data_IF_730342666016
#
_entry.id   IF_730342666016
#
_cell.length_a   1.000
_cell.length_b   1.000
_cell.length_c   1.000
_cell.angle_alpha   90.00
_cell.angle_beta   90.00
_cell.angle_gamma   90.00
#
_symmetry.space_group_name_H-M   'P 1'
#
loop_
_entity.id
_entity.type
_entity.pdbx_description
1 polymer ?
#
# COMPACT_ATOMS: atom_id res chain seq x y z
N UNK A 1 17.79 17.94 -8.27
CA UNK A 1 17.16 16.72 -8.20
C UNK A 1 16.57 16.72 -9.96
N UNK A 2 17.25 15.89 -10.98
CA UNK A 2 16.77 15.64 -12.40
C UNK A 2 15.20 15.42 -12.37
N UNK A 3 14.69 15.67 -13.27
CA UNK A 3 12.77 15.39 -13.61
C UNK A 3 12.48 14.31 -13.43
N UNK A 4 12.98 13.22 -13.86
CA UNK A 4 13.30 11.94 -13.79
C UNK A 4 13.21 11.20 -12.16
N UNK A 5 14.05 12.16 -11.00
CA UNK A 5 14.10 11.46 -9.98
C UNK A 5 12.69 12.08 -9.23
N UNK A 6 12.16 13.18 -9.48
CA UNK A 6 11.32 14.01 -9.03
C UNK A 6 9.97 13.16 -9.68
N UNK A 7 9.65 12.52 -10.76
CA UNK A 7 8.58 11.96 -11.42
C UNK A 7 8.48 9.89 -10.48
N UNK A 8 10.02 9.62 -10.54
CA UNK A 8 10.20 8.32 -10.12
C UNK A 8 9.70 8.52 -8.35
N UNK A 9 10.06 9.36 -7.59
CA UNK A 9 9.38 9.42 -6.06
C UNK A 9 7.57 9.77 -6.14
N UNK A 10 7.18 10.53 -6.96
CA UNK A 10 5.59 10.51 -7.36
C UNK A 10 5.23 9.29 -7.62
N UNK A 11 5.63 8.57 -8.48
CA UNK A 11 5.74 6.83 -8.34
C UNK A 11 5.01 6.15 -7.65
N UNK A 12 6.29 5.98 -6.86
CA UNK A 12 6.50 5.46 -5.66
C UNK A 12 4.90 5.50 -4.73
N UNK A 13 5.25 7.08 -4.28
CA UNK A 13 4.46 8.00 -3.51
C UNK A 13 2.45 7.43 -3.86
N UNK A 14 2.45 7.63 -5.19
CA UNK A 14 1.30 6.82 -5.61
C UNK A 14 1.06 5.32 -5.81
N UNK A 15 2.14 4.57 -5.74
CA UNK A 15 1.77 3.22 -5.28
C UNK A 15 1.58 3.02 -4.34
N UNK A 16 2.48 3.35 -3.22
CA UNK A 16 2.01 3.54 -1.33
C UNK A 16 0.77 4.06 -0.97
N UNK A 17 0.58 4.92 -1.62
CA UNK A 17 -1.37 5.29 -1.63
C UNK A 17 -2.45 4.44 -1.89
N UNK A 18 -1.91 3.33 -3.08
CA UNK A 18 -2.78 2.63 -3.64
C UNK A 18 -2.73 1.29 -2.82
N UNK A 19 -1.65 1.19 -2.13
CA UNK A 19 -1.44 -0.29 -1.45
C UNK A 19 -2.35 0.16 -0.22
N UNK A 20 -2.04 1.34 0.64
CA UNK A 20 -3.02 1.78 1.76
C UNK A 20 -4.37 1.48 1.20
N UNK A 21 -5.25 2.24 0.37
CA UNK A 21 -6.19 2.27 0.08
C UNK A 21 -6.42 0.50 0.30
N UNK A 22 -6.06 -0.03 -0.69
CA UNK A 22 -6.30 -1.92 -0.90
C UNK A 22 -6.28 -2.65 0.70
N UNK A 23 -5.53 -1.91 1.34
CA UNK A 23 -5.74 -2.71 2.74
C UNK A 23 -6.74 -2.28 3.84
N UNK A 24 -7.03 -0.67 3.64
CA UNK A 24 -8.16 0.09 3.95
C UNK A 24 -9.63 -1.13 3.83
N UNK A 25 -9.64 -1.14 2.23
CA UNK A 25 -11.02 -1.82 1.68
C UNK A 25 -10.80 -2.92 2.40
N UNK A 26 -9.95 -4.33 2.48
CA UNK A 26 -9.76 -5.19 2.96
C UNK A 26 -10.56 -5.23 4.45
N UNK A 27 -9.72 -4.47 5.77
CA UNK A 27 -10.20 -3.77 6.97
C UNK A 27 -11.81 -3.63 6.80
N UNK A 28 -12.39 -2.82 5.75
CA UNK A 28 -13.89 -2.27 6.29
C UNK A 28 -14.17 -3.65 5.56
N UNK A 29 -13.94 -4.54 4.61
CA UNK A 29 -14.45 -5.70 4.19
C UNK A 29 -14.84 -6.57 5.05
N UNK A 30 -13.87 -6.96 6.15
CA UNK A 30 -13.74 -7.75 7.17
C UNK A 30 -14.84 -7.36 8.48
N UNK A 31 -14.47 -6.04 8.66
CA UNK A 31 -15.14 -5.00 9.43
C UNK A 31 -16.99 -5.25 9.49
N UNK A 32 -17.24 -5.38 8.01
CA UNK A 32 -18.73 -5.29 7.67
C UNK A 32 -19.12 -6.67 7.76
N UNK A 33 -18.23 -7.96 7.48
CA UNK A 33 -18.65 -8.98 7.93
C UNK A 33 -18.75 -9.25 9.14
N UNK A 34 -17.72 -9.19 9.75
CA UNK A 34 -18.43 -9.05 11.73
C UNK A 34 -19.16 -8.52 11.88
N UNK A 35 -19.56 -7.36 11.50
CA UNK A 35 -21.05 -6.51 11.52
C UNK A 35 -22.44 -7.48 11.56
N UNK A 36 -22.22 -7.91 10.12
CA UNK A 36 -23.32 -8.92 10.02
C UNK A 36 -23.47 -10.24 10.35
N UNK A 37 -22.58 -10.97 11.17
CA UNK A 37 -22.62 -11.91 11.91
C UNK A 37 -22.41 -13.02 10.60
N UNK A 38 -21.90 -13.05 10.07
CA UNK A 38 -21.65 -13.65 8.94
C UNK A 38 -20.30 -14.34 9.54
N UNK A 39 -19.95 -15.60 9.59
CA UNK A 39 -18.69 -16.03 10.05
C UNK A 39 -17.44 -15.87 8.62
N UNK A 40 -16.21 -15.40 8.99
CA UNK A 40 -15.44 -15.52 7.76
C UNK A 40 -14.81 -16.57 7.60
N UNK A 41 -15.03 -16.77 5.89
CA UNK A 41 -14.26 -17.89 5.79
C UNK A 41 -13.21 -18.26 5.88
N UNK A 42 -11.78 -19.24 6.07
CA UNK A 42 -10.37 -19.77 6.00
C UNK A 42 -10.12 -18.32 4.90
N UNK A 43 -10.25 -18.05 3.68
CA UNK A 43 -9.82 -17.51 2.69
C UNK A 43 -10.15 -16.03 3.12
N UNK A 44 -10.99 -15.54 3.47
CA UNK A 44 -11.40 -14.24 4.08
C UNK A 44 -10.49 -13.78 5.05
N UNK A 45 -10.66 -14.66 6.69
CA UNK A 45 -9.64 -14.19 7.48
C UNK A 45 -8.52 -14.28 7.01
N UNK A 46 -8.11 -14.55 6.25
CA UNK A 46 -6.46 -14.61 5.76
C UNK A 46 -6.33 -13.29 4.85
N UNK A 47 -7.36 -13.16 3.91
CA UNK A 47 -7.39 -11.54 3.52
C UNK A 47 -7.12 -10.76 4.41
N UNK A 48 -8.32 -10.57 5.37
CA UNK A 48 -8.11 -10.18 6.49
C UNK A 48 -7.07 -9.75 7.11
N UNK A 49 -6.44 -10.34 7.59
CA UNK A 49 -5.15 -10.56 8.21
C UNK A 49 -3.71 -9.85 6.78
N UNK A 50 -4.11 -9.81 5.73
CA UNK A 50 -3.10 -9.70 4.64
C UNK A 50 -3.43 -8.01 4.24
N UNK A 51 -4.32 -7.88 4.61
CA UNK A 51 -4.87 -6.18 4.55
C UNK A 51 -4.12 -5.24 5.08
N UNK A 52 -3.89 -5.74 6.94
CA UNK A 52 -2.81 -4.95 7.58
C UNK A 52 -1.55 -4.63 7.17
N UNK A 53 -1.04 -5.98 6.35
CA UNK A 53 0.15 -6.03 5.45
C UNK A 53 0.12 -4.82 4.64
N UNK A 54 -0.42 -4.94 3.23
CA UNK A 54 -0.79 -3.79 2.60
C UNK A 54 -0.68 -2.28 2.84
N UNK A 55 -1.43 -2.08 4.06
CA UNK A 55 -1.29 -1.13 4.83
C UNK A 55 -0.07 -0.53 5.62
N UNK A 56 0.97 -1.70 5.98
CA UNK A 56 2.11 -1.20 6.37
C UNK A 56 2.91 -1.13 5.29
N UNK A 57 2.92 -2.22 4.43
CA UNK A 57 3.33 -1.87 2.71
C UNK A 57 3.18 -0.47 2.20
N UNK A 58 2.18 0.08 1.94
CA UNK A 58 1.87 1.49 1.51
C UNK A 58 2.61 2.36 2.31
N UNK A 59 2.14 2.46 3.60
CA UNK A 59 2.97 3.41 4.39
C UNK A 59 4.40 3.43 4.25
N UNK A 60 5.09 2.51 4.90
CA UNK A 60 6.48 2.53 4.22
C UNK A 60 7.25 2.90 2.96
N UNK A 61 6.17 2.61 1.98
CA UNK A 61 6.45 2.99 0.52
C UNK A 61 6.31 4.69 0.51
N UNK A 62 5.26 4.62 1.00
CA UNK A 62 4.92 6.35 0.78
C UNK A 62 5.94 7.14 1.52
N UNK A 63 6.76 6.69 2.82
CA UNK A 63 7.75 7.07 3.59
C UNK A 63 8.79 7.28 2.87
N UNK A 64 9.44 5.76 2.33
CA UNK A 64 10.34 5.55 1.66
C UNK A 64 10.14 6.06 -0.02
N UNK A 65 9.30 7.09 -0.50
CA UNK A 65 9.39 7.48 -1.98
C UNK A 65 10.39 8.27 -1.97
N UNK A 66 11.02 9.03 -1.49
CA UNK A 66 12.18 9.91 -1.47
C UNK A 66 13.37 9.47 -1.27
N UNK A 67 13.66 8.22 -0.62
CA UNK A 67 14.98 7.55 -0.85
C UNK A 67 14.57 6.43 -2.11
N UNK A 68 13.78 5.66 -2.21
CA UNK A 68 13.89 4.97 -3.90
C UNK A 68 13.66 5.78 -4.37
N UNK A 69 12.69 7.03 -4.52
CA UNK A 69 13.13 7.90 -6.33
C UNK A 69 14.32 8.52 -6.30
N UNK A 70 15.34 8.47 -5.45
CA UNK A 70 16.75 8.87 -5.43
C UNK A 70 17.44 7.72 -6.21
N UNK A 71 17.11 6.28 -5.62
CA UNK A 71 17.87 5.13 -5.68
C UNK A 71 17.39 4.92 -7.82
N UNK A 72 16.03 5.04 -7.29
CA UNK A 72 15.40 4.57 -8.97
C UNK A 72 15.96 5.65 -10.35
N UNK A 73 16.45 6.89 -9.81
CA UNK A 73 16.65 7.96 -11.01
C UNK A 73 17.77 8.07 -11.04
N UNK A 74 18.60 7.54 -10.41
CA UNK A 74 20.01 7.10 -10.41
C UNK A 74 20.73 6.43 -11.82
N UNK A 75 21.50 7.17 -12.58
CA UNK A 75 21.81 6.91 -13.98
C UNK A 75 20.67 6.81 -14.96
N UNK A 76 19.40 7.97 -14.65
CA UNK A 76 18.85 8.60 -15.65
C UNK A 76 19.23 10.04 -15.66
N UNK A 77 20.36 10.41 -15.67
CA UNK A 77 20.73 11.72 -15.42
C UNK A 77 20.73 12.57 -16.91
#
# INVERSE_FOLDING_TARGET
MSHYQKMATVLVRCAGVIALILGILGLLYGAALRLRGTPLTPDQAERFGGSVWYILLGLVLFLAGRPLGRLLGRGLE
#
